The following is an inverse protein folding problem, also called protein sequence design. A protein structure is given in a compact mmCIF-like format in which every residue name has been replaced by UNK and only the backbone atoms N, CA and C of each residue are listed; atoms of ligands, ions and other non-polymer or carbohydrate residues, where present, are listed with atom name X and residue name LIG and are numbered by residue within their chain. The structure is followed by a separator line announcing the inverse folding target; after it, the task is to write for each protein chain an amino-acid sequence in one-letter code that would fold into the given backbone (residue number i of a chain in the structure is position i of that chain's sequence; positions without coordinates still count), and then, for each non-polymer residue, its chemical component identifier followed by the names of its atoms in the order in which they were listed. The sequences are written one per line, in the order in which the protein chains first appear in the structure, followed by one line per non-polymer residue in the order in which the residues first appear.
data_IF_593659104768
#
_entry.id   IF_593659104768
#
_cell.length_a   1.000
_cell.length_b   1.000
_cell.length_c   1.000
_cell.angle_alpha   90.00
_cell.angle_beta   90.00
_cell.angle_gamma   90.00
#
_symmetry.space_group_name_H-M   'P 1'
#
loop_
_entity.id
_entity.type
_entity.pdbx_description
1 polymer ?
#
# COMPACT_ATOMS: atom_id res chain seq x y z
N UNK A 1 -20.51 -6.90 17.15
CA UNK A 1 -19.17 -6.28 18.19
C UNK A 1 -18.15 -5.54 17.82
N UNK A 2 -17.75 -4.32 18.17
CA UNK A 2 -16.80 -3.69 18.06
C UNK A 2 -15.55 -3.63 18.17
N UNK A 3 -15.34 -5.03 17.80
CA UNK A 3 -13.97 -5.40 17.92
C UNK A 3 -13.10 -5.38 16.42
N UNK A 4 -11.91 -4.90 16.47
CA UNK A 4 -10.90 -4.52 15.18
C UNK A 4 -9.83 -5.62 15.72
N UNK A 5 -9.31 -5.66 14.39
CA UNK A 5 -7.91 -6.67 14.82
C UNK A 5 -7.03 -6.44 15.62
N UNK A 6 -6.14 -7.13 16.11
CA UNK A 6 -5.28 -6.48 17.20
C UNK A 6 -4.43 -5.24 16.61
N UNK A 7 -3.63 -5.86 15.47
CA UNK A 7 -2.90 -4.94 14.36
C UNK A 7 -3.81 -3.63 14.06
N UNK A 8 -4.98 -3.70 13.70
CA UNK A 8 -5.40 -2.28 13.75
C UNK A 8 -6.03 -1.80 15.27
N UNK A 9 -5.88 -2.21 15.86
CA UNK A 9 -6.10 -1.41 17.41
C UNK A 9 -4.61 -0.41 17.65
N UNK A 10 -3.50 -1.42 17.50
CA UNK A 10 -2.42 -0.82 17.81
C UNK A 10 -1.77 0.34 16.76
N UNK A 11 -2.23 -0.02 15.30
CA UNK A 11 -1.96 1.18 14.66
C UNK A 11 -2.91 2.29 15.39
N UNK A 12 -4.10 2.26 15.48
CA UNK A 12 -4.60 3.37 15.80
C UNK A 12 -4.47 4.21 17.30
N UNK A 13 -3.41 3.44 18.12
CA UNK A 13 -2.75 4.24 19.04
C UNK A 13 -1.64 4.63 18.63
N UNK A 14 -1.08 4.39 17.31
CA UNK A 14 0.66 4.75 17.12
C UNK A 14 1.13 3.54 16.97
N UNK A 15 1.04 2.47 17.55
CA UNK A 15 2.41 1.30 17.74
C UNK A 15 2.29 0.46 16.97
N UNK A 16 3.77 0.52 16.27
CA UNK A 16 3.81 -0.80 15.23
C UNK A 16 5.05 -1.53 15.96
N UNK A 17 4.83 -2.85 15.84
CA UNK A 17 5.60 -4.15 16.43
C UNK A 17 6.94 -3.69 15.67
N UNK A 18 7.17 -3.86 14.87
CA UNK A 18 8.66 -3.26 13.80
C UNK A 18 8.82 -2.16 13.70
N UNK A 19 8.05 -0.91 14.35
CA UNK A 19 8.72 0.43 13.94
C UNK A 19 10.36 0.81 15.05
N UNK A 20 10.96 1.20 14.45
CA UNK A 20 12.05 1.67 14.94
C UNK A 20 11.58 2.27 15.75
N UNK A 21 12.56 2.12 17.19
CA UNK A 21 12.77 3.02 18.27
C UNK A 21 12.89 4.96 17.79
N UNK A 22 13.23 5.14 17.19
CA UNK A 22 13.13 6.34 16.85
C UNK A 22 12.47 6.16 15.37
N UNK A 23 11.06 6.57 14.85
CA UNK A 23 10.52 6.91 13.50
C UNK A 23 10.75 8.06 12.72
N UNK A 24 12.27 7.65 11.58
CA UNK A 24 12.54 8.52 10.62
C UNK A 24 11.85 8.45 9.51
N UNK A 25 10.60 7.35 9.06
CA UNK A 25 9.54 7.29 8.04
C UNK A 25 8.40 7.28 8.51
N UNK A 26 7.34 8.13 8.55
CA UNK A 26 5.82 7.54 8.87
C UNK A 26 5.50 6.94 7.41
N UNK A 27 4.70 5.73 7.43
CA UNK A 27 4.36 5.19 5.73
C UNK A 27 2.31 5.37 6.56
N UNK A 28 1.72 5.81 5.11
CA UNK A 28 0.17 5.34 5.65
C UNK A 28 0.14 3.94 5.46
N UNK A 29 -0.95 3.52 6.37
CA UNK A 29 -1.25 1.82 6.05
C UNK A 29 -1.74 1.77 4.54
N UNK A 30 -2.08 2.22 4.06
CA UNK A 30 -2.79 2.38 2.66
C UNK A 30 -1.81 1.51 1.83
N UNK A 31 -0.43 2.45 1.57
CA UNK A 31 0.70 2.22 1.07
C UNK A 31 1.41 1.02 1.66
N UNK A 32 1.45 0.71 2.91
CA UNK A 32 1.49 -0.96 3.73
C UNK A 32 0.80 -1.82 2.74
N UNK A 33 -0.46 -1.50 2.79
CA UNK A 33 -1.24 -3.16 2.19
C UNK A 33 -1.21 -2.75 0.45
N UNK A 34 -1.04 -1.86 -0.22
CA UNK A 34 -0.51 -1.68 -1.41
C UNK A 34 1.05 -2.45 -1.57
N UNK A 35 1.92 -2.16 -0.69
CA UNK A 35 3.00 -2.57 -1.01
C UNK A 35 2.98 -4.69 -0.53
N UNK A 36 2.33 -4.68 0.48
CA UNK A 36 1.81 -6.57 0.69
C UNK A 36 1.06 -6.96 -0.84
N UNK A 37 0.43 -6.19 -1.36
CA UNK A 37 -0.36 -6.60 -2.87
C UNK A 37 0.41 -6.39 -3.66
N UNK A 38 1.72 -5.95 -3.53
CA UNK A 38 2.31 -5.83 -5.04
C UNK A 38 3.55 -7.09 -4.51
N UNK A 39 4.22 -7.18 -3.22
CA UNK A 39 4.57 -8.32 -3.14
C UNK A 39 4.34 -9.45 -3.29
N UNK A 40 2.93 -10.03 -3.58
CA UNK A 40 2.68 -11.01 -3.59
C UNK A 40 2.39 -11.33 -5.14
N UNK A 41 2.90 -10.81 -6.11
CA UNK A 41 2.73 -9.92 -7.52
C UNK A 41 4.24 -10.05 -7.85
N UNK A 42 4.76 -9.68 -7.33
CA UNK A 42 6.44 -9.30 -7.49
C UNK A 42 7.32 -10.07 -8.51
N UNK A 43 7.26 -11.20 -8.83
CA UNK A 43 8.23 -11.69 -9.91
C UNK A 43 7.62 -11.76 -11.23
N UNK A 44 8.48 -11.91 -12.38
CA UNK A 44 9.31 -10.82 -12.81
C UNK A 44 8.35 -10.00 -13.92
N UNK A 45 7.06 -10.14 -13.77
CA UNK A 45 6.22 -9.51 -14.60
C UNK A 45 6.15 -7.59 -14.02
N UNK A 46 6.88 -6.79 -14.82
CA UNK A 46 6.77 -5.56 -15.02
C UNK A 46 5.22 -4.76 -15.08
N UNK A 47 4.55 -6.13 -15.67
CA UNK A 47 3.19 -5.41 -15.66
C UNK A 47 2.43 -5.44 -14.72
N UNK A 48 2.57 -6.52 -13.52
CA UNK A 48 1.83 -6.71 -12.33
C UNK A 48 2.09 -5.80 -11.37
N UNK A 49 3.42 -4.96 -11.43
CA UNK A 49 3.43 -3.48 -10.71
C UNK A 49 2.60 -2.40 -11.05
N UNK A 50 2.53 -1.90 -12.36
CA UNK A 50 0.99 -1.57 -13.14
C UNK A 50 0.14 -1.62 -12.91
N UNK A 51 -0.14 -2.96 -12.97
CA UNK A 51 -1.81 -3.43 -12.94
C UNK A 51 -2.32 -3.43 -11.08
N UNK A 52 -1.27 -3.61 -10.61
CA UNK A 52 -1.30 -3.16 -8.94
C UNK A 52 -1.25 -2.24 -8.47
N UNK A 53 -1.12 -0.78 -9.25
CA UNK A 53 -0.69 0.52 -8.86
C UNK A 53 -1.81 1.39 -9.31
N UNK A 54 -2.19 0.90 -10.67
CA UNK A 54 -3.21 0.82 -11.12
C UNK A 54 -4.85 1.32 -10.11
N UNK A 55 -4.99 -0.43 -9.68
CA UNK A 55 -5.99 -0.96 -9.18
C UNK A 55 -6.20 -0.01 -7.43
N UNK A 56 -4.67 0.30 -7.55
CA UNK A 56 -4.75 0.93 -5.90
C UNK A 56 -5.18 2.08 -5.49
N UNK A 57 -5.15 2.85 -6.61
CA UNK A 57 -5.04 4.25 -6.98
C UNK A 57 -6.67 4.68 -7.21
N UNK A 58 -7.18 3.56 -8.28
CA UNK A 58 -8.69 3.43 -8.48
C UNK A 58 -9.00 3.29 -7.08
N UNK A 59 -8.89 2.51 -6.22
CA UNK A 59 -9.57 2.18 -4.95
C UNK A 59 -9.25 3.90 -4.33
N UNK A 60 -8.29 4.78 -4.37
CA UNK A 60 -8.23 5.75 -3.63
C UNK A 60 -8.88 7.00 -4.33
N UNK A 61 -9.68 6.79 -5.51
CA UNK A 61 -10.53 7.53 -6.28
C UNK A 61 -9.72 8.52 -7.33
N UNK A 62 -8.04 7.84 -7.52
CA UNK A 62 -7.19 8.30 -8.51
C UNK A 62 -7.53 7.72 -9.74
N UNK A 63 -7.34 8.52 -10.90
CA UNK A 63 -7.79 7.24 -12.09
C UNK A 63 -6.81 8.21 -12.90
N UNK A 64 -5.67 7.08 -13.58
CA UNK A 64 -4.50 7.15 -14.32
C UNK A 64 -4.81 7.81 -15.68
N UNK A 65 -4.24 8.81 -15.99
CA UNK A 65 -4.42 9.20 -17.24
C UNK A 65 -3.26 8.54 -17.73
N UNK A 66 -3.40 7.64 -19.33
CA UNK A 66 -2.54 6.93 -20.26
C UNK A 66 -2.08 7.29 -21.06
N UNK A 67 -1.10 8.90 -20.91
CA UNK A 67 -0.49 9.41 -22.54
C UNK A 67 0.31 8.24 -22.65
N UNK A 68 0.05 7.69 -23.74
CA UNK A 68 1.02 6.40 -24.46
C UNK A 68 1.87 7.74 -25.22
N UNK A 69 3.54 8.08 -24.93
CA UNK A 69 4.20 8.94 -25.22
C UNK A 69 4.43 7.85 -26.94
N UNK A 70 3.86 8.10 -28.45
CA UNK A 70 4.46 7.54 -29.41
C UNK A 70 5.39 7.55 -29.84
N UNK A 71 6.49 7.09 -29.67
CA UNK A 71 8.46 7.11 -30.29
C UNK A 71 8.36 6.63 -31.48
#
# INVERSE_FOLDING_TARGET
CACAPAPTQLLATGLFPSAPIRPTLAVDVRVLEFAMKLFVRIAPNNTAWTSTLESFLDGLGFTLEHEVCLV
#
